data_IF_141833604421
#
_entry.id   IF_141833604421
#
_cell.length_a   1.000
_cell.length_b   1.000
_cell.length_c   1.000
_cell.angle_alpha   90.00
_cell.angle_beta   90.00
_cell.angle_gamma   90.00
#
_symmetry.space_group_name_H-M   'P 1'
#
loop_
_entity.id
_entity.type
_entity.pdbx_description
1 polymer ?
#
# COMPACT_ATOMS: atom_id res chain seq x y z
N UNK A 1 -18.82 0.32 -26.25
CA UNK A 1 -17.74 0.48 -25.39
C UNK A 1 -17.61 -0.06 -24.09
N UNK A 2 -17.06 -0.95 -23.38
CA UNK A 2 -17.48 -0.94 -21.90
C UNK A 2 -16.21 -0.54 -21.38
N UNK A 3 -16.22 0.97 -20.97
CA UNK A 3 -14.95 1.30 -20.08
C UNK A 3 -15.20 0.39 -18.89
N UNK A 4 -14.14 -0.25 -18.59
CA UNK A 4 -13.92 -0.42 -17.61
C UNK A 4 -13.18 0.30 -16.68
N UNK A 5 -13.82 0.51 -15.69
CA UNK A 5 -13.43 1.50 -14.40
C UNK A 5 -12.65 0.60 -14.08
N UNK A 6 -11.08 0.95 -13.81
CA UNK A 6 -10.10 0.44 -13.14
C UNK A 6 -10.40 1.09 -11.71
N UNK A 7 -10.48 -0.11 -11.17
CA UNK A 7 -10.70 -0.19 -9.81
C UNK A 7 -9.76 0.50 -9.06
N UNK A 8 -9.73 2.07 -7.90
CA UNK A 8 -8.88 2.68 -7.43
C UNK A 8 -7.53 1.84 -6.51
N UNK A 9 -8.08 0.93 -5.94
CA UNK A 9 -7.43 -0.24 -5.32
C UNK A 9 -6.77 -1.03 -6.38
N UNK A 10 -6.70 -1.07 -7.76
CA UNK A 10 -5.70 -1.91 -8.86
C UNK A 10 -4.69 -0.82 -8.87
N UNK A 11 -4.94 0.41 -9.17
CA UNK A 11 -4.04 1.65 -9.69
C UNK A 11 -3.35 1.79 -8.53
N UNK A 12 -3.62 1.87 -6.94
CA UNK A 12 -2.81 1.78 -6.12
C UNK A 12 -1.90 0.96 -5.54
N UNK A 13 -2.43 -0.44 -5.99
CA UNK A 13 -1.11 -1.57 -6.05
C UNK A 13 -0.30 -1.01 -7.16
N UNK A 14 -0.85 -1.55 -8.89
CA UNK A 14 0.54 -0.96 -9.42
C UNK A 14 1.40 0.39 -9.25
N UNK A 15 0.99 1.48 -8.62
CA UNK A 15 1.72 2.19 -7.73
C UNK A 15 3.03 2.29 -6.99
N UNK A 16 1.95 1.23 -5.70
CA UNK A 16 3.42 0.23 -5.03
C UNK A 16 4.14 -0.41 -6.07
N UNK A 17 3.80 -1.24 -6.29
CA UNK A 17 4.66 -1.91 -7.32
C UNK A 17 5.75 -1.60 -7.91
N UNK A 18 5.33 0.00 -8.41
CA UNK A 18 6.34 0.93 -9.33
C UNK A 18 7.20 1.21 -8.35
N UNK A 19 7.13 2.25 -7.08
CA UNK A 19 7.88 2.53 -6.33
C UNK A 19 8.59 1.32 -5.87
N UNK A 20 8.39 0.07 -5.49
CA UNK A 20 9.18 -1.07 -4.36
C UNK A 20 9.92 -1.60 -5.88
N UNK A 21 9.77 -0.80 -7.15
CA UNK A 21 10.85 -1.45 -8.44
C UNK A 21 11.81 -0.71 -8.84
N UNK A 22 11.59 0.87 -7.90
CA UNK A 22 12.36 1.67 -7.61
C UNK A 22 13.24 1.79 -6.57
N UNK A 23 12.91 0.83 -5.73
CA UNK A 23 14.06 0.78 -4.71
C UNK A 23 13.19 1.55 -3.60
N UNK A 24 12.23 2.36 -4.02
CA UNK A 24 11.56 3.10 -2.78
C UNK A 24 10.97 2.04 -1.69
N UNK A 25 10.90 1.76 -0.78
CA UNK A 25 10.13 1.18 0.49
C UNK A 25 9.81 2.10 0.88
N UNK A 26 9.90 3.19 1.78
CA UNK A 26 8.96 4.02 2.62
C UNK A 26 8.78 5.74 0.98
N UNK A 27 7.65 6.07 1.30
CA UNK A 27 6.72 6.86 0.41
C UNK A 27 5.26 7.75 1.30
N UNK A 28 5.35 9.05 0.87
CA UNK A 28 4.42 10.13 1.50
C UNK A 28 2.86 9.20 1.47
N UNK A 29 1.98 9.38 1.93
CA UNK A 29 0.47 8.91 1.75
C UNK A 29 0.25 10.10 0.55
N UNK A 30 0.30 11.58 0.71
CA UNK A 30 0.27 12.43 0.00
C UNK A 30 0.80 12.07 -1.49
N UNK A 31 1.68 11.57 -1.64
CA UNK A 31 2.71 11.78 -3.11
C UNK A 31 1.96 10.55 -3.41
N UNK A 32 1.58 9.12 -3.33
CA UNK A 32 0.48 7.70 -3.85
C UNK A 32 -0.52 8.18 -4.05
N UNK A 33 -1.16 9.52 -3.64
CA UNK A 33 -2.48 9.84 -3.57
C UNK A 33 -2.35 10.78 -5.25
N UNK A 34 -1.69 11.70 -5.08
CA UNK A 34 -1.14 12.57 -5.92
C UNK A 34 -0.80 11.74 -7.25
N UNK A 35 0.25 10.88 -7.52
CA UNK A 35 0.46 10.59 -8.46
C UNK A 35 -0.21 8.93 -9.09
N UNK A 36 -1.07 8.33 -8.33
CA UNK A 36 -2.02 7.19 -8.53
C UNK A 36 -3.55 8.23 -8.66
N UNK A 37 -3.36 9.58 -8.72
CA UNK A 37 -4.62 9.97 -8.96
C UNK A 37 -6.00 9.40 -8.23
N UNK A 38 -6.06 9.38 -7.21
CA UNK A 38 -7.03 8.45 -6.42
C UNK A 38 -7.15 9.70 -5.38
N UNK A 39 -8.78 9.16 -5.01
CA UNK A 39 -8.66 9.67 -3.14
C UNK A 39 -7.94 9.70 -2.28
N UNK A 40 -8.17 10.81 -1.20
CA UNK A 40 -7.31 10.14 -0.31
C UNK A 40 -8.19 9.33 0.50
N UNK A 41 -9.62 9.18 0.31
CA UNK A 41 -10.07 7.95 1.32
C UNK A 41 -10.12 6.76 0.70
N UNK A 42 -10.11 6.76 -0.63
CA UNK A 42 -9.95 5.45 -1.55
C UNK A 42 -8.12 5.31 -1.05
N UNK A 43 -6.95 5.54 -0.82
CA UNK A 43 -5.87 5.46 -0.61
C UNK A 43 -5.60 5.08 0.77
N UNK A 44 -6.56 5.84 2.17
CA UNK A 44 -6.70 5.12 3.15
C UNK A 44 -7.60 4.08 3.28
N UNK A 45 -8.76 3.92 3.02
CA UNK A 45 -9.16 2.30 2.29
C UNK A 45 -8.64 1.07 1.98
N UNK A 46 -7.36 1.68 1.31
CA UNK A 46 -6.39 0.62 0.72
C UNK A 46 -5.36 0.26 1.72
N UNK A 47 -4.68 1.17 2.26
CA UNK A 47 -4.02 1.15 3.67
C UNK A 47 -3.78 0.73 4.68
N UNK A 48 -5.19 1.35 5.37
CA UNK A 48 -5.66 1.09 6.80
C UNK A 48 -5.82 -0.71 6.91
N UNK A 49 -5.99 -1.73 6.30
CA UNK A 49 -6.04 -3.21 6.01
C UNK A 49 -4.35 -3.32 6.35
N UNK A 50 -3.81 -2.89 5.91
CA UNK A 50 -2.32 -3.60 5.78
C UNK A 50 -1.30 -3.19 6.11
N UNK A 51 -1.68 -1.93 7.17
CA UNK A 51 -1.21 -1.39 8.89
C UNK A 51 -1.53 -2.26 9.71
N UNK A 52 -3.10 -3.06 9.75
CA UNK A 52 -3.99 -4.09 10.95
C UNK A 52 -2.80 -5.48 10.72
N UNK A 53 -2.55 -5.63 8.81
CA UNK A 53 -1.83 -6.47 9.03
C UNK A 53 -0.37 -6.89 9.00
N UNK A 54 -0.14 -5.59 9.21
CA UNK A 54 1.89 -5.57 9.43
C UNK A 54 2.37 -5.72 8.40
N UNK A 55 1.84 -5.78 7.24
CA UNK A 55 2.51 -5.34 5.62
C UNK A 55 3.19 -4.02 5.69
N UNK A 56 2.41 -3.03 6.08
CA UNK A 56 2.96 -1.77 5.89
C UNK A 56 2.64 -1.37 7.22
N UNK A 57 3.91 -0.32 7.70
CA UNK A 57 4.15 0.84 8.71
C UNK A 57 3.61 2.15 8.13
N UNK A 58 3.13 2.81 9.04
CA UNK A 58 2.58 4.13 9.72
C UNK A 58 3.32 5.23 10.70
N UNK A 59 3.82 5.90 10.06
CA UNK A 59 4.35 7.08 10.78
C UNK A 59 4.56 8.33 10.48
N UNK A 60 4.36 9.50 11.46
CA UNK A 60 4.20 10.75 11.23
C UNK A 60 4.97 11.77 11.07
N UNK A 61 5.69 12.23 10.05
CA UNK A 61 7.04 13.17 9.79
C UNK A 61 6.72 14.33 9.86
N UNK A 62 7.04 15.21 11.05
CA UNK A 62 7.24 16.56 10.78
C UNK A 62 8.17 17.11 9.56
N UNK A 63 8.08 17.99 9.40
CA UNK A 63 9.03 18.49 8.07
C UNK A 63 8.47 20.05 8.21
N UNK A 64 9.73 20.87 7.88
CA UNK A 64 10.08 22.23 8.24
C UNK A 64 9.40 22.79 7.17
N UNK A 65 8.77 24.14 7.51
CA UNK A 65 7.72 24.68 6.02
C UNK A 65 8.63 25.22 5.26
N UNK A 66 9.63 25.75 6.01
CA UNK A 66 10.62 26.64 4.96
C UNK A 66 11.68 26.08 4.31
N UNK A 67 12.51 24.89 4.60
CA UNK A 67 13.40 24.14 4.03
C UNK A 67 13.09 22.83 3.76
N UNK A 68 11.81 22.34 4.10
CA UNK A 68 11.29 20.50 4.24
C UNK A 68 12.51 19.91 4.87
N UNK A 69 13.34 20.32 5.50
CA UNK A 69 14.06 19.10 6.19
C UNK A 69 13.47 17.98 7.41
N UNK A 70 13.77 17.38 6.91
CA UNK A 70 13.18 16.01 8.28
C UNK A 70 13.27 16.45 9.73
N UNK A 71 12.70 16.69 10.51
CA UNK A 71 12.45 17.17 11.64
C UNK A 71 12.55 16.05 12.87
N UNK A 72 11.55 15.26 12.38
CA UNK A 72 11.21 13.99 13.81
C UNK A 72 9.88 13.55 13.32
N UNK A 73 10.10 12.06 13.79
CA UNK A 73 9.03 11.07 13.75
C UNK A 73 8.38 10.63 14.89
N UNK A 74 7.43 10.18 14.47
CA UNK A 74 6.38 10.32 15.86
C UNK A 74 5.27 9.34 15.45
N UNK A 75 5.19 8.04 16.65
CA UNK A 75 4.38 7.23 16.25
C UNK A 75 2.88 7.98 16.72
N UNK A 76 2.38 8.62 17.30
CA UNK A 76 0.82 9.11 17.80
C UNK A 76 0.97 11.15 17.39
N UNK A 77 0.11 11.51 16.97
CA UNK A 77 -0.49 12.39 17.12
C UNK A 77 -0.19 13.48 18.53
N UNK A 78 -0.36 13.00 19.85
CA UNK A 78 0.08 13.47 20.90
C UNK A 78 1.76 13.89 21.16
N UNK A 79 2.05 13.24 20.52
CA UNK A 79 3.79 12.80 20.87
C UNK A 79 4.38 13.94 19.85
N UNK A 80 3.77 15.02 19.21
CA UNK A 80 4.46 15.55 18.28
C UNK A 80 4.35 17.14 19.29
N UNK A 81 5.91 17.60 19.47
CA UNK A 81 5.52 18.98 19.96
C UNK A 81 4.75 19.99 19.47
N UNK A 82 4.58 21.11 20.46
CA UNK A 82 3.55 22.24 19.90
C UNK A 82 4.18 22.80 18.82
N UNK A 83 5.86 23.25 19.40
CA UNK A 83 6.93 23.95 18.90
C UNK A 83 8.00 23.17 18.27
N UNK A 84 8.69 23.76 17.32
CA UNK A 84 9.80 22.98 16.72
C UNK A 84 10.68 24.08 15.63
N UNK A 85 11.98 23.62 15.89
CA UNK A 85 12.95 24.48 15.68
C UNK A 85 13.67 23.99 14.48
N UNK A 86 14.12 24.21 13.40
CA UNK A 86 15.18 23.50 12.51
C UNK A 86 16.39 24.14 12.31
N UNK A 87 17.23 23.26 13.11
CA UNK A 87 18.55 23.49 13.06
C UNK A 87 19.55 23.55 11.42
N UNK A 88 18.52 23.40 10.18
CA UNK A 88 19.17 23.62 9.07
C UNK A 88 19.01 24.94 8.30
N UNK A 89 17.97 25.83 8.95
CA UNK A 89 17.17 27.19 8.24
C UNK A 89 17.06 27.80 9.24
N UNK A 90 17.38 28.20 10.77
CA UNK A 90 17.36 28.75 11.79
C UNK A 90 15.99 28.82 11.94
N UNK A 91 14.52 28.05 11.43
CA UNK A 91 13.59 28.13 11.20
C UNK A 91 12.67 27.82 12.77
N UNK A 92 11.80 28.56 13.71
CA UNK A 92 11.26 28.58 14.69
C UNK A 92 9.76 28.63 14.15
N UNK A 93 8.37 27.41 14.45
CA UNK A 93 7.48 27.29 13.89
C UNK A 93 6.88 26.96 14.81
N UNK A 94 5.61 27.70 15.41
CA UNK A 94 4.41 27.24 16.27
C UNK A 94 3.82 26.31 15.75
N UNK A 95 2.96 25.20 16.49
CA UNK A 95 2.22 24.72 16.17
C UNK A 95 2.49 23.23 14.88
N UNK A 96 3.54 22.68 15.32
CA UNK A 96 3.91 21.94 14.45
C UNK A 96 3.83 20.78 13.73
N UNK A 97 2.76 20.38 14.42
CA UNK A 97 1.25 19.62 13.90
C UNK A 97 0.73 19.77 12.70
N UNK A 98 0.73 20.99 12.30
CA UNK A 98 0.27 21.37 11.00
C UNK A 98 1.32 21.09 9.77
N UNK A 99 2.49 20.53 10.41
CA UNK A 99 3.83 20.19 8.91
C UNK A 99 3.55 18.80 9.13
N UNK A 100 2.69 18.17 9.39
CA UNK A 100 2.79 16.25 9.58
C UNK A 100 2.60 16.10 8.28
N UNK A 101 3.25 15.22 7.48
CA UNK A 101 3.09 14.35 6.60
C UNK A 101 2.86 13.28 7.35
N UNK A 102 2.09 11.79 6.56
CA UNK A 102 1.59 10.53 6.90
C UNK A 102 3.23 10.07 6.32
N UNK A 103 4.03 9.10 6.79
CA UNK A 103 4.91 7.95 5.53
C UNK A 103 3.95 6.93 5.92
N UNK A 104 4.34 5.95 4.77
CA UNK A 104 3.88 4.31 4.50
C UNK A 104 5.46 3.84 4.27
N UNK A 105 5.52 3.16 5.09
CA UNK A 105 6.68 1.88 4.99
C UNK A 105 5.91 0.65 4.66
N UNK A 106 6.50 0.02 3.47
CA UNK A 106 6.31 -1.37 3.44
C UNK A 106 7.55 -2.19 3.69
N UNK A 107 7.05 -2.97 5.08
CA UNK A 107 8.03 -3.93 5.90
C UNK A 107 7.67 -5.31 5.66
N UNK A 108 6.44 -5.84 5.00
CA UNK A 108 6.05 -7.28 4.89
C UNK A 108 6.02 -7.73 3.88
N UNK A 109 5.08 -8.61 3.43
CA UNK A 109 4.82 -9.78 2.27
C UNK A 109 3.63 -8.71 1.64
N UNK A 110 3.54 -7.16 1.37
CA UNK A 110 2.96 -6.81 0.77
C UNK A 110 2.77 -7.71 -0.45
N UNK A 111 3.27 -8.51 -1.08
CA UNK A 111 2.71 -9.24 -1.99
C UNK A 111 3.03 -10.54 -1.26
N UNK A 112 1.81 -11.23 -1.20
CA UNK A 112 1.69 -12.44 -1.11
C UNK A 112 1.84 -12.82 -3.00
N UNK A 113 2.66 -12.91 -3.59
CA UNK A 113 3.36 -13.55 -4.81
C UNK A 113 1.91 -14.52 -4.45
N UNK A 114 0.74 -14.33 -6.22
CA UNK A 114 -0.05 -15.19 -6.36
C UNK A 114 0.86 -16.10 -6.89
N UNK A 115 1.46 -17.01 -7.00
CA UNK A 115 2.07 -17.72 -7.86
C UNK A 115 1.43 -19.09 -7.93
N UNK A 116 0.01 -18.68 -8.83
CA UNK A 116 -0.88 -19.63 -9.21
C UNK A 116 0.06 -19.44 -10.88
N UNK A 117 1.62 -19.69 -11.16
CA UNK A 117 2.33 -20.17 -12.07
C UNK A 117 2.07 -21.45 -12.33
N UNK A 118 1.52 -22.42 -12.44
CA UNK A 118 2.01 -23.57 -12.81
C UNK A 118 0.74 -23.60 -13.37
N UNK A 119 0.59 -23.90 -15.12
CA UNK A 119 0.25 -25.21 -15.67
C UNK A 119 -0.41 -26.14 -15.06
N UNK A 120 -2.12 -26.52 -15.08
CA UNK A 120 -2.59 -27.65 -15.49
C UNK A 120 -3.43 -27.58 -17.28
N UNK A 121 -2.62 -27.35 -17.98
CA UNK A 121 -3.30 -27.63 -19.84
C UNK A 121 -3.01 -28.82 -19.65
N UNK A 122 -4.37 -29.89 -19.11
CA UNK A 122 -4.63 -31.13 -19.38
C UNK A 122 -5.75 -31.16 -20.10
N UNK A 123 -5.82 -31.19 -21.50
CA UNK A 123 -6.82 -31.71 -22.65
C UNK A 123 -6.74 -32.66 -22.23
N UNK A 124 -8.61 -33.64 -21.63
CA UNK A 124 -9.33 -34.50 -21.17
C UNK A 124 -10.14 -33.71 -22.03
N UNK A 125 -10.32 -34.23 -23.31
CA UNK A 125 -11.64 -34.82 -24.41
C UNK A 125 -11.76 -35.85 -23.96
N UNK A 126 -12.90 -36.28 -23.52
CA UNK A 126 -13.88 -37.73 -22.98
C UNK A 126 -15.16 -37.71 -23.47
N UNK A 127 -15.47 -38.49 -24.27
CA UNK A 127 -16.60 -38.45 -24.65
C UNK A 127 -17.66 -39.00 -24.08
N UNK A 128 -19.13 -38.57 -24.03
CA UNK A 128 -19.79 -39.27 -23.65
C UNK A 128 -19.72 -40.75 -23.82
N UNK A 129 -20.78 -41.58 -22.86
CA UNK A 129 -20.80 -42.58 -23.23
C UNK A 129 -21.65 -42.96 -21.79
N UNK A 130 -22.92 -43.42 -21.66
CA UNK A 130 -23.75 -44.06 -20.69
C UNK A 130 -23.47 -45.30 -20.43
N UNK A 131 -24.13 -46.44 -18.57
CA UNK A 131 -24.01 -47.40 -18.64
C UNK A 131 -23.60 -47.80 -17.62
N UNK A 132 -24.51 -48.14 -16.50
CA UNK A 132 -25.01 -49.47 -15.96
C UNK A 132 -23.43 -50.23 -15.01
N UNK A 133 -23.63 -49.91 -13.32
CA UNK A 133 -23.91 -50.86 -12.77
C UNK A 133 -23.32 -52.57 -13.01
N UNK A 134 -22.37 -52.92 -12.16
CA UNK A 134 -23.01 -54.43 -11.32
C UNK A 134 -21.36 -54.63 -10.00
N UNK A 135 -21.95 -55.37 -9.04
CA UNK A 135 -21.16 -55.55 -7.91
C UNK A 135 -20.80 -56.88 -8.43
N UNK A 136 -19.70 -56.87 -7.67
CA UNK A 136 -19.49 -58.72 -6.99
C UNK A 136 -18.76 -58.50 -6.26
N UNK A 137 -18.96 -59.53 -4.85
CA UNK A 137 -17.14 -59.75 -3.83
C UNK A 137 -16.89 -61.00 -3.97
N UNK A 138 -15.21 -61.25 -3.57
CA UNK A 138 -14.90 -62.13 -3.19
C UNK A 138 -14.27 -62.08 -1.76
#
# INVERSE_FOLDING_TARGET
MRNQKKSSRSILVRKVEEFLSQGRNKFYLREIVEEAHVSLIDAENFFLPLLKEHEVKGFLEVRCPTCEAELGTYKRYPEIPEELFCEFCETEFPRSSEYVEIVLEVVGKFFRATKDFSTFNSKKTHKNGNEQIIERCY
#
